data_IF_638172895091
#
_entry.id   IF_638172895091
#
_cell.length_a   1.000
_cell.length_b   1.000
_cell.length_c   1.000
_cell.angle_alpha   90.00
_cell.angle_beta   90.00
_cell.angle_gamma   90.00
#
_symmetry.space_group_name_H-M   'P 1'
#
loop_
_entity.id
_entity.type
_entity.pdbx_description
1 polymer ?
#
# COMPACT_ATOMS: atom_id res chain seq x y z
N UNK A 1 -4.73 2.24 -5.08
CA UNK A 1 -6.26 1.88 -4.83
C UNK A 1 -6.02 0.22 -4.19
N UNK A 2 -5.53 -0.81 -5.19
CA UNK A 2 -5.49 -2.02 -4.51
C UNK A 2 -5.64 -2.63 -3.05
N UNK A 3 -4.49 -2.26 -2.66
CA UNK A 3 -3.84 -2.96 -0.98
C UNK A 3 -5.40 -1.69 -0.35
N UNK A 4 -5.98 -0.84 -0.19
CA UNK A 4 -7.04 -0.53 0.33
C UNK A 4 -8.49 -1.63 0.28
N UNK A 5 -8.98 -1.50 -0.84
CA UNK A 5 -9.88 -2.45 -1.39
C UNK A 5 -9.93 -3.71 -1.17
N UNK A 6 -8.36 -4.63 -0.76
CA UNK A 6 -8.45 -6.08 -0.49
C UNK A 6 -8.35 -5.26 1.30
N UNK A 7 -8.12 -4.42 1.79
CA UNK A 7 -8.19 -4.51 3.20
C UNK A 7 -9.83 -4.49 3.35
N UNK A 8 -10.26 -3.52 2.40
CA UNK A 8 -11.73 -3.42 2.59
C UNK A 8 -12.66 -4.49 2.85
N UNK A 9 -12.44 -5.07 1.41
CA UNK A 9 -13.21 -6.37 1.30
C UNK A 9 -12.96 -7.70 2.21
N UNK A 10 -11.65 -7.68 3.19
CA UNK A 10 -11.32 -8.57 4.15
C UNK A 10 -12.46 -8.34 5.47
N UNK A 11 -12.14 -7.05 5.72
CA UNK A 11 -12.76 -6.56 7.11
C UNK A 11 -14.13 -6.37 6.69
N UNK A 12 -15.09 -6.55 5.43
CA UNK A 12 -16.50 -6.83 4.99
C UNK A 12 -16.59 -8.28 5.31
N UNK A 13 -15.67 -8.85 5.09
CA UNK A 13 -15.88 -10.18 4.53
C UNK A 13 -16.06 -11.14 6.23
N UNK A 14 -14.93 -10.38 7.16
CA UNK A 14 -14.85 -11.06 8.59
C UNK A 14 -16.42 -10.41 9.52
N UNK A 15 -16.49 -8.84 8.91
CA UNK A 15 -18.09 -8.39 9.18
C UNK A 15 -19.59 -9.29 8.73
N UNK A 16 -19.23 -9.53 7.56
CA UNK A 16 -20.67 -10.76 6.81
C UNK A 16 -20.60 -12.09 7.86
N UNK A 17 -19.78 -12.56 8.07
CA UNK A 17 -19.34 -14.23 8.60
C UNK A 17 -19.54 -13.60 9.77
N UNK A 18 -19.09 -12.81 10.81
CA UNK A 18 -19.44 -12.67 12.32
C UNK A 18 -21.56 -12.53 11.75
N UNK A 19 -21.34 -11.20 11.25
CA UNK A 19 -22.80 -11.10 10.84
C UNK A 19 -24.06 -12.67 11.06
N UNK A 20 -23.41 -13.42 9.64
CA UNK A 20 -24.21 -14.61 9.69
C UNK A 20 -24.02 -15.78 10.46
N UNK A 21 -22.93 -16.01 11.62
CA UNK A 21 -22.73 -16.55 12.80
C UNK A 21 -23.56 -16.08 13.86
N UNK A 22 -23.82 -14.73 13.72
CA UNK A 22 -24.35 -14.31 14.69
C UNK A 22 -26.08 -14.50 14.66
N UNK A 23 -26.37 -14.53 13.38
CA UNK A 23 -27.96 -14.72 13.00
C UNK A 23 -28.43 -16.23 12.91
N UNK A 24 -27.63 -17.01 12.84
CA UNK A 24 -27.66 -18.44 12.41
C UNK A 24 -27.98 -19.10 14.04
N UNK A 25 -26.99 -18.18 15.47
CA UNK A 25 -27.67 -18.71 16.71
C UNK A 25 -28.46 -17.65 17.24
N UNK A 26 -29.36 -16.90 16.83
CA UNK A 26 -29.94 -16.14 17.56
C UNK A 26 -31.02 -16.43 18.30
N UNK A 27 -31.53 -17.81 18.41
CA UNK A 27 -32.65 -18.36 18.87
C UNK A 27 -31.98 -19.04 20.23
N UNK A 28 -30.52 -19.11 20.27
CA UNK A 28 -29.94 -19.40 21.31
C UNK A 28 -29.40 -18.91 22.24
N UNK A 29 -29.64 -17.18 22.04
CA UNK A 29 -29.32 -16.28 22.56
C UNK A 29 -30.08 -15.49 23.44
N UNK A 30 -29.81 -15.19 24.95
CA UNK A 30 -30.56 -14.23 25.27
C UNK A 30 -30.74 -13.22 24.29
N UNK A 31 -31.73 -12.15 24.19
CA UNK A 31 -31.48 -10.86 24.08
C UNK A 31 -30.33 -9.81 24.21
N UNK A 32 -30.46 -9.74 25.77
CA UNK A 32 -29.04 -8.99 25.92
C UNK A 32 -27.73 -9.55 25.26
N UNK A 33 -27.27 -11.23 25.40
CA UNK A 33 -26.31 -11.93 24.29
C UNK A 33 -26.30 -11.50 23.09
N UNK A 34 -27.20 -11.18 22.14
CA UNK A 34 -27.01 -11.16 20.85
C UNK A 34 -26.89 -9.83 20.63
N UNK A 35 -27.37 -9.06 21.42
CA UNK A 35 -27.35 -7.42 21.08
C UNK A 35 -25.46 -7.19 21.38
N UNK A 36 -24.70 -7.61 22.25
CA UNK A 36 -23.52 -7.34 23.08
C UNK A 36 -22.80 -8.49 21.65
N UNK A 37 -23.18 -9.21 21.19
CA UNK A 37 -22.37 -9.77 19.82
C UNK A 37 -22.70 -8.82 18.84
N UNK A 38 -23.57 -8.54 18.52
CA UNK A 38 -23.91 -7.64 17.69
C UNK A 38 -22.81 -6.50 17.71
N UNK A 39 -22.75 -5.51 18.64
CA UNK A 39 -22.17 -4.25 18.66
C UNK A 39 -20.80 -5.34 19.23
N UNK A 40 -20.57 -6.22 19.58
CA UNK A 40 -18.99 -6.45 19.21
C UNK A 40 -18.22 -7.31 17.77
N UNK A 41 -19.25 -7.30 16.62
CA UNK A 41 -19.42 -7.64 15.99
C UNK A 41 -19.07 -6.52 15.02
N UNK A 42 -19.67 -5.25 15.34
CA UNK A 42 -19.16 -3.97 14.88
C UNK A 42 -18.20 -3.56 14.20
N UNK A 43 -17.67 -3.43 13.06
CA UNK A 43 -16.21 -3.26 12.67
C UNK A 43 -16.40 -1.79 12.25
N UNK A 44 -17.26 -1.09 11.99
CA UNK A 44 -16.61 0.02 11.71
C UNK A 44 -16.04 1.19 12.61
N UNK A 45 -15.76 0.91 14.16
CA UNK A 45 -14.72 1.72 14.31
C UNK A 45 -13.30 1.18 14.42
N UNK A 46 -13.68 -0.23 14.06
CA UNK A 46 -12.12 -0.50 14.12
C UNK A 46 -11.78 -0.73 12.28
N UNK A 47 -12.50 -0.28 11.35
CA UNK A 47 -12.41 0.29 10.39
C UNK A 47 -11.67 1.59 9.53
N UNK A 48 -12.28 3.04 10.97
CA UNK A 48 -11.85 3.64 10.49
C UNK A 48 -10.58 4.00 11.57
N UNK A 49 -9.77 3.49 12.42
CA UNK A 49 -8.80 2.92 12.90
C UNK A 49 -7.34 2.89 11.80
N UNK A 50 -7.92 1.79 11.34
CA UNK A 50 -6.91 0.31 10.59
C UNK A 50 -6.72 1.37 9.37
N UNK A 51 -7.87 1.94 8.67
CA UNK A 51 -7.69 2.65 7.33
C UNK A 51 -6.52 3.79 7.55
N UNK A 52 -6.24 5.05 8.50
CA UNK A 52 -5.48 5.75 8.18
C UNK A 52 -4.05 4.99 8.41
N UNK A 53 -3.46 3.91 9.34
CA UNK A 53 -2.61 3.19 9.66
C UNK A 53 -2.09 2.70 7.97
N UNK A 54 -3.04 1.94 7.30
CA UNK A 54 -2.26 1.40 6.06
C UNK A 54 -2.56 2.41 5.03
N UNK A 55 -3.29 3.51 4.77
CA UNK A 55 -2.88 4.47 4.02
C UNK A 55 -1.73 4.77 4.31
N UNK A 56 -0.96 5.68 5.21
CA UNK A 56 -0.39 5.66 5.86
C UNK A 56 1.62 4.98 5.04
N UNK A 57 1.10 3.87 5.45
CA UNK A 57 1.84 2.74 5.19
C UNK A 57 1.95 2.84 3.78
N UNK A 58 1.30 2.60 2.97
CA UNK A 58 1.13 2.55 1.12
C UNK A 58 1.76 3.59 0.85
N UNK A 59 1.47 4.70 1.58
CA UNK A 59 2.35 6.07 1.06
C UNK A 59 3.50 6.13 1.25
N UNK A 60 4.42 5.69 2.44
CA UNK A 60 5.28 5.61 2.98
C UNK A 60 6.14 4.58 1.99
N UNK A 61 5.70 3.27 1.20
CA UNK A 61 6.20 2.41 0.58
C UNK A 61 6.26 2.60 -0.94
N UNK A 62 5.12 3.61 -1.37
CA UNK A 62 4.80 4.11 -2.61
C UNK A 62 6.44 5.41 -2.99
N UNK A 63 5.93 6.05 -1.59
CA UNK A 63 7.39 7.17 -1.68
C UNK A 63 8.80 6.25 -2.15
N UNK A 64 8.92 5.40 -0.84
CA UNK A 64 10.55 4.65 -1.25
C UNK A 64 10.27 4.36 -3.03
N UNK A 65 9.49 3.56 -3.48
CA UNK A 65 9.71 3.42 -4.89
C UNK A 65 9.32 3.93 -5.65
N UNK A 66 8.76 5.30 -5.51
CA UNK A 66 9.25 6.47 -6.79
C UNK A 66 10.83 7.02 -6.44
N UNK A 67 11.48 6.90 -5.02
CA UNK A 67 12.97 7.56 -4.43
C UNK A 67 13.99 6.61 -5.57
N UNK A 68 13.58 5.30 -5.36
CA UNK A 68 14.07 4.06 -6.00
C UNK A 68 14.21 4.19 -7.41
N UNK A 69 12.83 4.64 -7.94
CA UNK A 69 13.17 4.65 -9.57
C UNK A 69 13.72 6.24 -9.92
N UNK A 70 13.93 7.27 -9.36
CA UNK A 70 14.68 8.51 -9.26
C UNK A 70 15.88 8.39 -9.43
N UNK A 71 16.41 7.53 -8.45
CA UNK A 71 17.67 7.15 -8.15
C UNK A 71 18.24 6.06 -9.49
N UNK A 72 17.80 5.38 -9.61
CA UNK A 72 18.20 4.67 -11.21
C UNK A 72 18.06 5.66 -12.36
N UNK A 73 17.41 6.54 -12.73
CA UNK A 73 17.17 7.17 -13.53
C UNK A 73 18.33 8.29 -13.82
N UNK A 74 18.34 8.77 -12.20
CA UNK A 74 19.77 9.20 -12.48
C UNK A 74 20.91 9.14 -12.43
N UNK A 75 21.48 7.39 -11.80
CA UNK A 75 22.28 7.02 -11.98
C UNK A 75 22.71 6.64 -13.68
N UNK A 76 21.82 5.96 -14.30
CA UNK A 76 21.92 6.15 -16.37
C UNK A 76 21.84 7.70 -16.67
N UNK A 77 21.69 8.55 -16.41
CA UNK A 77 21.84 10.15 -16.67
C UNK A 77 23.58 10.25 -16.80
N UNK A 78 24.05 9.94 -15.04
CA UNK A 78 25.09 9.85 -15.07
C UNK A 78 26.18 9.14 -15.75
N UNK A 79 25.69 7.94 -16.09
CA UNK A 79 26.42 6.98 -16.82
C UNK A 79 26.42 7.52 -18.52
N UNK A 80 25.57 8.22 -18.72
CA UNK A 80 25.51 9.13 -20.37
C UNK A 80 25.89 10.24 -20.67
N UNK A 81 26.09 10.96 -19.04
CA UNK A 81 26.97 12.43 -19.09
C UNK A 81 28.60 11.82 -19.11
N UNK A 82 28.76 10.65 -18.36
CA UNK A 82 30.39 10.46 -18.64
C UNK A 82 30.89 9.73 -19.94
N UNK A 83 29.95 9.31 -20.37
CA UNK A 83 29.75 8.62 -21.84
C UNK A 83 30.56 9.56 -22.62
N UNK A 84 29.28 10.86 -22.98
CA UNK A 84 29.40 11.71 -23.84
C UNK A 84 31.04 12.88 -23.39
N UNK A 85 30.98 12.99 -22.04
CA UNK A 85 32.64 13.54 -22.11
C UNK A 85 33.42 12.84 -22.06
N UNK A 86 33.53 11.64 -22.27
CA UNK A 86 34.52 10.93 -22.64
C UNK A 86 34.79 10.82 -24.49
N UNK A 87 33.90 10.70 -24.98
CA UNK A 87 33.83 11.03 -26.21
C UNK A 87 34.40 12.33 -26.72
N UNK A 88 33.70 13.39 -26.28
CA UNK A 88 33.83 14.70 -26.46
C UNK A 88 36.05 15.04 -26.50
N UNK A 89 36.24 14.47 -25.33
CA UNK A 89 37.36 14.17 -24.97
C UNK A 89 38.57 13.42 -26.17
N UNK A 90 37.68 12.42 -26.51
CA UNK A 90 38.65 11.74 -27.88
C UNK A 90 38.45 12.85 -29.19
N UNK A 91 37.38 13.52 -29.30
CA UNK A 91 37.32 14.39 -30.60
C UNK A 91 38.00 15.33 -30.46
N UNK A 92 38.17 16.00 -29.03
CA UNK A 92 39.15 17.19 -29.52
C UNK A 92 40.42 17.07 -29.02
N UNK A 93 41.19 15.37 -29.50
CA UNK A 93 42.74 16.11 -29.31
C UNK A 93 43.29 16.46 -30.74
N UNK A 94 44.07 17.04 -31.04
CA UNK A 94 44.78 17.78 -31.85
C UNK A 94 45.24 16.25 -32.22
N UNK A 95 44.78 15.46 -33.83
CA UNK A 95 45.72 15.07 -34.65
C UNK A 95 46.96 15.21 -35.24
N UNK A 96 48.07 14.95 -34.13
CA UNK A 96 49.43 15.29 -34.50
C UNK A 96 49.91 14.62 -36.21
N UNK A 97 50.10 15.48 -36.68
CA UNK A 97 50.79 15.49 -37.94
C UNK A 97 51.98 15.40 -37.69
#
# INVERSE_FOLDING_TARGET
MLPLSIFETLCYAIFSLNGGIVNMYHEKFSTLTYRIEITAAYIVPYYTLLSPLILSYVIRRADKLRVAQMKRMTSRKDEQEAYAHIYTQMWNRPIIK
#
